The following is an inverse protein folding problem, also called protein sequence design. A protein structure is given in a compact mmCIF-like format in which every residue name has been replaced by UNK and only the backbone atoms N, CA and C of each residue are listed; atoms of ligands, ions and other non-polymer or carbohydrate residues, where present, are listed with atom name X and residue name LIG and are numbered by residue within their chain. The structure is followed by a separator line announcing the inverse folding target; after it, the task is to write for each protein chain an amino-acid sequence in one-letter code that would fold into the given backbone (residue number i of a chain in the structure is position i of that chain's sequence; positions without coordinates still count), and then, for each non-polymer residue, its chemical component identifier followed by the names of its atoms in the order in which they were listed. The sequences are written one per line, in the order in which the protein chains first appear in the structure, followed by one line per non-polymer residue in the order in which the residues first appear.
data_IF_661479306638
#
_entry.id   IF_661479306638
#
_cell.length_a   1.000
_cell.length_b   1.000
_cell.length_c   1.000
_cell.angle_alpha   90.00
_cell.angle_beta   90.00
_cell.angle_gamma   90.00
#
_symmetry.space_group_name_H-M   'P 1'
#
loop_
_entity.id
_entity.type
_entity.pdbx_description
1 polymer ?
#
# COMPACT_ATOMS: atom_id res chain seq x y z
N UNK A 1 -7.73 -5.77 -5.69
CA UNK A 1 -7.97 -5.28 -5.18
C UNK A 1 -6.95 -4.37 -4.28
N UNK A 2 -6.73 -2.98 -4.08
CA UNK A 2 -5.71 -2.27 -3.81
C UNK A 2 -6.14 -1.58 -2.49
N UNK A 3 -5.72 -1.38 -0.90
CA UNK A 3 -6.34 -0.85 -0.06
C UNK A 3 -5.22 0.03 0.17
N UNK A 4 -5.35 1.30 0.52
CA UNK A 4 -4.26 2.16 1.05
C UNK A 4 -4.72 2.49 2.41
N UNK A 5 -3.74 3.70 2.51
CA UNK A 5 -3.76 4.08 4.05
C UNK A 5 -4.75 4.65 4.91
N UNK A 6 -5.76 5.37 4.40
CA UNK A 6 -7.02 5.74 4.98
C UNK A 6 -8.14 4.54 4.92
N UNK A 7 -8.79 4.51 5.84
CA UNK A 7 -9.30 3.28 6.40
C UNK A 7 -10.88 2.96 5.27
N UNK A 8 -10.73 4.35 4.51
CA UNK A 8 -12.13 4.60 3.79
C UNK A 8 -11.70 3.87 1.82
N UNK A 9 -10.27 3.65 1.73
CA UNK A 9 -9.46 3.24 0.60
C UNK A 9 -9.43 1.78 0.46
N UNK A 10 -10.65 1.61 -0.21
CA UNK A 10 -10.32 0.59 -1.18
C UNK A 10 -10.81 0.63 -2.52
N UNK A 11 -10.24 -0.61 -3.12
CA UNK A 11 -10.49 -0.15 -4.53
C UNK A 11 -9.83 -1.21 -5.34
N UNK A 12 -10.76 -1.27 -6.58
CA UNK A 12 -10.89 -2.08 -7.73
C UNK A 12 -9.95 -1.50 -8.29
N UNK A 13 -8.90 -2.34 -9.42
CA UNK A 13 -8.00 -1.94 -10.08
C UNK A 13 -8.39 -0.90 -11.08
N UNK A 14 -9.74 -0.84 -11.56
CA UNK A 14 -10.27 0.07 -12.48
C UNK A 14 -10.12 1.40 -11.67
N UNK A 15 -10.92 1.34 -10.41
CA UNK A 15 -11.23 2.16 -9.41
C UNK A 15 -9.85 3.09 -8.87
N UNK A 16 -8.71 2.59 -9.18
CA UNK A 16 -7.37 2.61 -8.17
C UNK A 16 -6.74 3.23 -9.15
N UNK A 17 -7.22 3.00 -10.85
CA UNK A 17 -6.61 3.57 -11.50
C UNK A 17 -6.82 5.24 -12.23
N UNK A 18 -8.29 5.37 -11.88
CA UNK A 18 -8.96 6.40 -11.89
C UNK A 18 -8.55 7.24 -10.58
N UNK A 19 -8.67 7.04 -9.76
CA UNK A 19 -7.70 7.48 -8.28
C UNK A 19 -6.66 8.09 -8.61
N UNK A 20 -5.53 7.67 -9.28
CA UNK A 20 -3.84 7.14 -9.46
C UNK A 20 -3.97 7.98 -10.59
N UNK A 21 -4.66 8.68 -11.65
CA UNK A 21 -4.74 9.31 -13.04
C UNK A 21 -4.07 10.38 -12.80
N UNK A 22 -4.67 11.58 -11.60
CA UNK A 22 -4.60 12.96 -11.86
C UNK A 22 -3.04 12.55 -11.01
N UNK A 23 -2.57 12.58 -10.15
CA UNK A 23 -1.41 12.14 -9.64
C UNK A 23 -0.22 11.92 -11.03
N UNK A 24 -0.58 11.09 -11.71
CA UNK A 24 0.57 10.80 -12.35
C UNK A 24 0.69 11.43 -13.94
N UNK A 25 -0.64 12.44 -14.17
CA UNK A 25 -1.01 13.22 -15.58
C UNK A 25 -0.27 14.64 -14.79
N UNK A 26 0.51 14.76 -14.20
CA UNK A 26 1.67 15.70 -14.04
C UNK A 26 2.88 15.67 -13.91
N UNK A 27 3.07 14.28 -14.19
CA UNK A 27 4.55 13.64 -14.15
C UNK A 27 5.22 13.69 -12.65
N UNK A 28 3.88 13.59 -11.45
CA UNK A 28 4.61 13.76 -9.58
C UNK A 28 3.59 12.58 -9.30
N UNK A 29 3.58 11.60 -10.03
CA UNK A 29 3.38 10.47 -8.97
C UNK A 29 3.74 10.19 -7.60
N UNK A 30 3.66 8.80 -6.81
CA UNK A 30 3.62 8.96 -5.78
C UNK A 30 5.08 8.29 -5.47
N UNK A 31 6.62 9.03 -4.61
CA UNK A 31 7.41 8.29 -4.84
C UNK A 31 7.57 7.18 -3.60
N UNK A 32 7.76 6.20 -4.04
CA UNK A 32 8.28 5.39 -2.89
C UNK A 32 9.99 4.52 -3.03
N UNK A 33 10.76 4.79 -1.99
CA UNK A 33 12.26 3.63 -2.00
C UNK A 33 11.86 2.36 -1.80
N UNK A 34 12.10 1.60 -2.45
CA UNK A 34 11.83 -0.12 -1.56
C UNK A 34 13.08 -0.03 -1.08
N UNK A 35 13.05 -0.33 0.59
CA UNK A 35 14.26 -0.51 1.74
C UNK A 35 14.12 -1.77 1.12
N UNK A 36 13.44 -2.84 1.27
CA UNK A 36 13.30 -4.35 1.96
C UNK A 36 12.39 -4.92 1.16
N UNK A 37 12.57 -6.38 0.43
CA UNK A 37 11.16 -6.92 -0.06
C UNK A 37 11.31 -8.59 0.07
N UNK A 38 10.09 -9.12 0.44
CA UNK A 38 10.25 -10.64 0.83
C UNK A 38 9.54 -11.61 0.16
N UNK A 39 9.82 -12.51 -0.66
CA UNK A 39 8.78 -13.21 -0.99
C UNK A 39 8.45 -14.91 -0.82
N UNK A 40 6.99 -14.78 -0.71
CA UNK A 40 6.64 -16.29 -0.26
C UNK A 40 5.78 -16.84 -1.42
N UNK A 41 5.47 -18.32 -0.84
CA UNK A 41 4.77 -19.07 -2.16
C UNK A 41 5.56 -20.10 -2.95
N UNK A 42 4.90 -20.67 -3.86
CA UNK A 42 5.17 -21.29 -4.89
C UNK A 42 3.78 -21.51 -5.93
N UNK A 43 4.54 -21.93 -7.09
CA UNK A 43 3.37 -22.18 -8.16
C UNK A 43 2.78 -21.09 -9.04
N UNK A 44 1.60 -20.71 -9.18
CA UNK A 44 1.05 -19.57 -10.17
C UNK A 44 0.44 -18.38 -8.72
N UNK A 45 0.37 -18.65 -7.50
CA UNK A 45 0.36 -17.76 -6.58
C UNK A 45 1.09 -17.78 -5.66
N UNK A 46 2.05 -16.11 -5.44
CA UNK A 46 2.62 -15.49 -4.65
C UNK A 46 2.18 -14.44 -3.88
N UNK A 47 2.94 -14.08 -2.92
CA UNK A 47 2.73 -12.88 -1.76
C UNK A 47 3.92 -13.14 -1.14
N UNK A 48 3.99 -11.06 -1.57
CA UNK A 48 5.13 -10.29 -1.05
C UNK A 48 4.90 -9.72 0.21
N UNK A 49 5.78 -9.24 0.67
CA UNK A 49 5.56 -7.83 2.01
C UNK A 49 6.98 -7.32 1.90
N UNK A 50 6.54 -5.71 2.07
CA UNK A 50 8.17 -5.01 1.86
C UNK A 50 7.61 -3.45 2.52
N UNK A 51 9.31 -3.18 2.51
CA UNK A 51 9.12 -1.93 3.36
C UNK A 51 9.30 -0.66 2.38
N UNK A 52 9.04 0.07 2.28
CA UNK A 52 8.98 1.52 1.54
C UNK A 52 9.18 2.57 2.45
N UNK A 53 9.93 3.45 1.89
CA UNK A 53 9.82 4.50 2.18
C UNK A 53 9.54 5.59 1.12
N UNK A 54 8.70 7.21 1.82
CA UNK A 54 8.15 7.86 1.14
C UNK A 54 8.17 8.97 2.45
N UNK A 55 8.59 10.29 2.03
CA UNK A 55 9.12 11.28 2.53
C UNK A 55 7.91 12.06 3.17
N UNK A 56 6.29 11.79 2.79
CA UNK A 56 5.65 12.52 3.35
C UNK A 56 5.21 11.75 4.29
N UNK A 57 5.19 10.13 4.20
CA UNK A 57 4.25 9.26 5.42
C UNK A 57 5.59 8.87 6.02
N UNK A 58 6.66 8.93 5.92
CA UNK A 58 7.76 8.17 6.71
C UNK A 58 7.86 6.74 6.02
N UNK A 59 8.20 5.32 6.70
CA UNK A 59 8.62 3.90 6.59
C UNK A 59 6.85 3.75 6.13
N UNK A 60 6.54 2.46 5.44
CA UNK A 60 5.52 2.35 4.74
C UNK A 60 5.88 0.71 4.76
N UNK A 61 4.81 -0.24 5.19
CA UNK A 61 4.32 -1.66 4.58
C UNK A 61 3.47 -1.75 3.73
N UNK A 62 3.93 -2.38 2.59
CA UNK A 62 3.03 -3.06 1.15
C UNK A 62 3.08 -4.53 1.74
N UNK A 63 1.55 -5.16 1.27
CA UNK A 63 1.46 -6.45 1.14
C UNK A 63 0.85 -6.74 -0.17
N UNK A 64 1.33 -7.67 -0.70
CA UNK A 64 0.28 -7.87 -2.03
C UNK A 64 0.69 -9.35 -2.79
N UNK A 65 0.03 -9.89 -3.29
CA UNK A 65 -0.57 -11.07 -3.79
C UNK A 65 -0.21 -11.11 -5.36
N UNK A 66 0.59 -11.88 -6.00
CA UNK A 66 0.84 -12.00 -7.78
C UNK A 66 0.09 -13.28 -7.79
N UNK A 67 -0.52 -13.31 -9.25
CA UNK A 67 -0.67 -14.40 -9.88
C UNK A 67 -0.28 -14.54 -10.83
N UNK A 68 0.03 -15.66 -11.78
CA UNK A 68 0.52 -15.98 -12.75
C UNK A 68 -0.96 -16.50 -14.07
N UNK A 69 -1.25 -15.39 -15.16
CA UNK A 69 -2.55 -15.21 -15.84
C UNK A 69 -1.90 -15.54 -16.96
N UNK A 70 -2.07 -16.60 -18.45
CA UNK A 70 -2.31 -16.04 -20.01
C UNK A 70 -0.41 -15.86 -19.75
N UNK A 71 0.57 -16.63 -18.81
CA UNK A 71 1.96 -16.12 -19.04
C UNK A 71 2.52 -14.71 -18.39
N UNK A 72 1.69 -14.20 -17.82
CA UNK A 72 1.99 -13.24 -17.46
C UNK A 72 1.70 -12.65 -15.79
N UNK A 73 2.51 -12.26 -15.02
CA UNK A 73 2.29 -11.47 -13.66
C UNK A 73 1.42 -10.57 -13.60
N UNK A 74 0.40 -10.45 -12.42
CA UNK A 74 -0.70 -9.88 -12.14
C UNK A 74 -0.72 -9.87 -10.71
N UNK A 75 -1.00 -8.07 -10.66
CA UNK A 75 -0.71 -8.24 -9.27
C UNK A 75 -2.52 -8.12 -8.75
N UNK A 76 -3.06 -9.20 -8.20
CA UNK A 76 -4.31 -9.68 -7.78
C UNK A 76 -4.83 -8.67 -6.34
N UNK A 77 -3.88 -8.34 -5.19
CA UNK A 77 -4.14 -7.61 -4.41
C UNK A 77 -2.76 -7.01 -3.58
N UNK A 78 -3.06 -5.85 -3.11
CA UNK A 78 -2.10 -5.11 -2.73
C UNK A 78 -2.79 -4.19 -1.58
N UNK A 79 -2.16 -4.09 -0.25
CA UNK A 79 -2.51 -3.20 0.94
C UNK A 79 -1.01 -2.81 1.29
N UNK A 80 -1.22 -1.10 1.58
CA UNK A 80 -0.19 0.01 2.11
C UNK A 80 -0.78 0.26 3.32
N UNK A 81 0.38 0.22 4.14
CA UNK A 81 0.13 0.60 6.04
C UNK A 81 1.50 1.80 6.07
N UNK A 82 1.10 2.76 6.96
CA UNK A 82 1.85 3.36 7.54
C UNK A 82 2.38 2.67 8.56
N UNK A 83 3.52 2.37 8.84
CA UNK A 83 4.21 1.63 10.08
C UNK A 83 4.79 2.98 11.46
N UNK A 84 3.85 2.51 12.22
CA UNK A 84 3.72 3.60 13.27
C UNK A 84 4.67 3.04 14.25
N UNK A 85 5.94 4.02 14.56
CA UNK A 85 7.03 3.60 15.89
C UNK A 85 5.91 2.99 16.86
N UNK A 86 6.51 1.52 18.04
CA UNK A 86 5.39 1.76 19.20
C UNK A 86 5.68 2.31 20.09
N UNK A 87 6.83 3.53 20.29
CA UNK A 87 7.05 4.60 21.25
C UNK A 87 6.09 5.71 21.24
N UNK A 88 5.72 5.65 19.91
CA UNK A 88 4.62 6.76 19.79
C UNK A 88 3.20 6.32 19.00
N UNK A 89 2.67 4.79 19.56
CA UNK A 89 1.33 4.15 18.89
C UNK A 89 0.32 4.52 19.65
N UNK A 90 0.57 4.99 20.92
CA UNK A 90 -0.52 5.34 22.05
C UNK A 90 -0.93 6.62 21.78
N UNK A 91 0.04 7.66 20.91
CA UNK A 91 -0.31 8.95 20.84
C UNK A 91 -1.03 9.27 19.12
N UNK A 92 -0.74 8.16 18.63
CA UNK A 92 -1.28 8.24 17.57
C UNK A 92 -2.45 7.87 17.33
N UNK A 93 -2.63 6.40 18.06
CA UNK A 93 -4.24 5.85 18.50
C UNK A 93 -5.26 7.15 18.63
N UNK A 94 -4.30 7.61 19.45
CA UNK A 94 -5.39 8.82 20.10
C UNK A 94 -5.80 10.42 18.87
N UNK A 95 -5.25 10.18 17.83
CA UNK A 95 -5.03 11.14 16.85
C UNK A 95 -6.10 10.55 16.20
N UNK A 96 -6.13 9.62 15.49
CA UNK A 96 -7.04 8.80 15.13
C UNK A 96 -8.08 8.75 15.15
N UNK A 97 -8.39 8.13 16.74
CA UNK A 97 -10.13 8.61 17.20
C UNK A 97 -10.26 9.71 17.45
N UNK A 98 -9.31 11.00 17.40
CA UNK A 98 -10.01 12.43 17.67
C UNK A 98 -10.85 12.72 16.28
N UNK A 99 -9.88 11.80 14.98
CA UNK A 99 -10.54 12.45 13.93
C UNK A 99 -12.08 11.63 13.43
N UNK A 100 -11.63 10.35 13.73
CA UNK A 100 -12.89 8.81 13.80
C UNK A 100 -14.34 9.68 14.18
N UNK A 101 -13.88 10.39 14.89
CA UNK A 101 -15.24 10.93 15.93
C UNK A 101 -16.45 11.46 14.89
N UNK A 102 -15.72 12.06 13.95
CA UNK A 102 -16.41 12.85 13.07
C UNK A 102 -16.87 12.37 11.53
#
# INVERSE_FOLDING_TARGET
IFLGTDKTERWTIEEFKEYAKPAFADGHGWTYTVVERNWEGEGNTRWFDEILFNEKLGHCRGTGVVELEAGEWKIAHYALTMLVPNEIAANVGLQTQEVDKL
#
